data_IF_853899652965
#
_entry.id   IF_853899652965
#
_cell.length_a   1.000
_cell.length_b   1.000
_cell.length_c   1.000
_cell.angle_alpha   90.00
_cell.angle_beta   90.00
_cell.angle_gamma   90.00
#
_symmetry.space_group_name_H-M   'P 1'
#
loop_
_entity.id
_entity.type
_entity.pdbx_description
1 polymer ?
#
# COMPACT_ATOMS: atom_id res chain seq x y z
N UNK A 1 7.91 17.61 -9.57
CA UNK A 1 7.14 16.83 -10.82
C UNK A 1 6.38 16.19 -10.65
N UNK A 2 5.44 15.55 -11.26
CA UNK A 2 3.96 15.33 -10.58
C UNK A 2 4.40 13.43 -10.42
N UNK A 3 4.49 12.44 -9.62
CA UNK A 3 4.70 11.65 -9.36
C UNK A 3 3.43 10.75 -9.35
N UNK A 4 3.68 9.12 -9.62
CA UNK A 4 2.42 8.21 -9.52
C UNK A 4 2.66 7.45 -8.25
N UNK A 5 1.87 7.54 -7.55
CA UNK A 5 1.72 5.75 -6.72
C UNK A 5 0.88 4.75 -7.78
N UNK A 6 1.87 3.20 -7.28
CA UNK A 6 1.25 2.18 -8.18
C UNK A 6 1.27 1.02 -7.31
N UNK A 7 0.37 0.72 -7.62
CA UNK A 7 0.27 -0.68 -6.90
C UNK A 7 0.19 -2.26 -7.67
N UNK A 8 0.91 -3.07 -6.97
CA UNK A 8 1.24 -4.46 -7.85
C UNK A 8 0.98 -5.23 -6.74
N UNK A 9 -0.26 -6.48 -7.34
CA UNK A 9 -0.12 -7.59 -7.03
C UNK A 9 0.80 -8.81 -7.65
N UNK A 10 1.80 -9.49 -7.00
CA UNK A 10 2.43 -10.39 -7.38
C UNK A 10 2.68 -11.59 -7.06
N UNK A 11 2.08 -12.45 -7.91
CA UNK A 11 2.87 -13.99 -7.64
C UNK A 11 3.94 -14.58 -8.22
N UNK A 12 4.79 -15.64 -7.13
CA UNK A 12 5.78 -16.08 -7.79
C UNK A 12 5.77 -17.45 -6.88
N UNK A 13 5.90 -18.88 -8.24
CA UNK A 13 6.30 -20.31 -7.10
C UNK A 13 7.51 -20.22 -6.63
N UNK A 14 7.69 -21.50 -5.80
CA UNK A 14 8.88 -21.53 -5.66
C UNK A 14 9.91 -22.12 -6.73
N UNK A 15 10.91 -21.59 -6.46
CA UNK A 15 12.38 -21.82 -7.48
C UNK A 15 11.71 -19.93 -8.99
N UNK A 16 10.49 -19.68 -8.60
CA UNK A 16 10.87 -18.93 -9.77
C UNK A 16 11.89 -17.93 -9.21
N UNK A 17 12.59 -17.32 -10.16
CA UNK A 17 13.04 -15.96 -10.29
C UNK A 17 13.07 -14.75 -11.68
N UNK A 18 13.11 -13.83 -10.85
CA UNK A 18 12.73 -12.40 -12.33
C UNK A 18 13.84 -12.89 -12.71
N UNK A 19 13.41 -12.87 -13.99
CA UNK A 19 14.67 -12.55 -15.53
C UNK A 19 15.07 -11.80 -15.76
N UNK A 20 14.92 -10.92 -15.88
CA UNK A 20 15.17 -9.17 -14.70
C UNK A 20 15.44 -8.28 -13.72
N UNK A 21 16.07 -7.82 -13.25
CA UNK A 21 15.59 -7.28 -11.87
C UNK A 21 14.35 -6.08 -12.39
N UNK A 22 13.62 -5.59 -11.35
CA UNK A 22 12.96 -4.95 -11.23
C UNK A 22 13.68 -3.43 -11.26
N UNK A 23 13.67 -2.44 -12.11
CA UNK A 23 14.27 -1.22 -12.24
C UNK A 23 14.26 -0.36 -11.05
N UNK A 24 15.95 0.36 -10.93
CA UNK A 24 15.76 1.38 -9.98
C UNK A 24 14.22 1.85 -9.55
N UNK A 25 13.53 1.68 -8.42
CA UNK A 25 12.11 2.96 -7.94
C UNK A 25 11.87 3.20 -6.58
N UNK A 26 11.36 3.81 -5.86
CA UNK A 26 11.15 4.05 -4.86
C UNK A 26 9.91 2.88 -4.07
N UNK A 27 10.16 1.63 -3.70
CA UNK A 27 9.05 0.81 -3.95
C UNK A 27 9.06 -0.02 -1.71
N UNK A 28 8.13 0.07 -1.46
CA UNK A 28 7.98 -1.04 -0.40
C UNK A 28 7.13 -1.91 -0.64
N UNK A 29 7.64 -3.53 -0.73
CA UNK A 29 6.95 -5.18 -0.52
C UNK A 29 6.74 -5.25 0.33
N UNK A 30 5.51 -6.08 0.59
CA UNK A 30 5.07 -6.53 1.41
C UNK A 30 4.45 -7.74 1.47
N UNK A 31 4.98 -9.33 1.72
CA UNK A 31 4.28 -10.18 2.01
C UNK A 31 3.62 -10.80 2.25
N UNK A 32 1.95 -10.90 1.87
CA UNK A 32 1.18 -11.44 1.66
C UNK A 32 1.27 -12.84 2.71
N UNK A 33 1.41 -13.81 1.63
CA UNK A 33 1.91 -14.94 2.13
C UNK A 33 2.53 -16.07 1.44
N UNK A 34 3.29 -16.64 2.08
CA UNK A 34 4.27 -17.45 1.46
C UNK A 34 5.96 -17.08 2.32
N UNK A 35 6.79 -17.18 1.35
CA UNK A 35 7.82 -16.03 1.77
C UNK A 35 8.65 -16.06 0.55
N UNK A 36 9.67 -15.06 0.43
CA UNK A 36 10.36 -14.72 -1.04
C UNK A 36 12.23 -14.46 -0.61
N UNK A 37 12.68 -14.66 -1.61
CA UNK A 37 14.36 -13.60 -1.21
C UNK A 37 14.04 -12.97 -2.20
N UNK A 38 14.53 -11.46 -1.63
CA UNK A 38 14.41 -9.91 -2.07
C UNK A 38 16.19 -9.76 -2.34
N UNK A 39 17.21 -10.10 -3.35
CA UNK A 39 18.67 -9.60 -3.46
C UNK A 39 19.76 -10.24 -2.33
N UNK A 40 18.56 -11.91 -2.28
CA UNK A 40 20.00 -12.60 -1.59
C UNK A 40 19.06 -12.55 -0.18
N UNK A 41 18.30 -11.87 0.44
CA UNK A 41 17.60 -12.11 1.68
C UNK A 41 16.40 -12.26 1.92
N UNK A 42 16.14 -13.32 2.32
CA UNK A 42 14.55 -14.24 2.95
C UNK A 42 13.44 -11.98 3.68
N UNK A 43 12.58 -12.95 2.84
CA UNK A 43 11.61 -11.91 3.32
C UNK A 43 10.07 -12.79 3.62
N UNK A 44 9.71 -13.29 5.04
CA UNK A 44 8.58 -14.01 5.29
C UNK A 44 7.32 -13.66 5.34
N UNK A 45 6.16 -14.41 5.23
CA UNK A 45 4.73 -13.61 5.33
C UNK A 45 4.63 -12.58 6.77
N UNK A 46 3.98 -12.19 6.55
CA UNK A 46 3.98 -10.46 7.21
C UNK A 46 4.65 -9.70 7.49
N UNK A 47 6.39 -9.92 6.60
CA UNK A 47 7.30 -9.28 6.48
C UNK A 47 7.15 -7.95 5.53
N UNK A 48 7.75 -7.00 5.58
CA UNK A 48 7.63 -5.50 5.11
C UNK A 48 9.23 -5.02 4.83
N UNK A 49 9.68 -4.64 3.49
CA UNK A 49 10.86 -3.80 3.22
C UNK A 49 10.80 -2.80 2.15
N UNK A 50 11.25 -2.00 2.40
CA UNK A 50 11.75 -0.78 1.58
C UNK A 50 13.20 -0.88 0.62
N UNK A 51 12.75 -0.98 -1.02
CA UNK A 51 14.11 -0.69 -1.86
C UNK A 51 13.88 0.59 -2.74
N UNK A 52 15.15 1.11 -2.89
CA UNK A 52 15.15 1.64 -3.86
C UNK A 52 15.94 1.62 -5.13
N UNK A 53 17.04 0.48 -5.07
CA UNK A 53 17.99 0.20 -5.67
C UNK A 53 17.02 -1.29 -6.60
N UNK A 54 17.63 -1.73 -7.93
CA UNK A 54 17.37 -2.52 -8.83
C UNK A 54 17.34 -3.89 -8.38
N UNK A 55 15.89 -4.68 -7.84
CA UNK A 55 15.64 -5.40 -7.17
C UNK A 55 15.18 -7.04 -8.01
N UNK A 56 16.13 -7.83 -7.49
CA UNK A 56 16.01 -9.48 -7.78
C UNK A 56 14.67 -10.02 -6.95
N UNK A 57 13.99 -10.75 -7.37
CA UNK A 57 13.32 -11.35 -6.20
C UNK A 57 13.30 -13.29 -7.09
N UNK A 58 12.59 -13.76 -6.34
CA UNK A 58 12.46 -15.29 -5.85
C UNK A 58 11.63 -16.23 -5.42
N UNK A 59 10.75 -16.65 -5.83
CA UNK A 59 10.20 -17.09 -5.07
C UNK A 59 10.69 -18.46 -3.69
N UNK A 60 10.56 -18.59 -2.38
CA UNK A 60 10.97 -19.35 -1.50
C UNK A 60 9.94 -20.36 -0.86
N UNK A 61 8.48 -20.33 -1.13
CA UNK A 61 7.69 -21.11 -0.87
C UNK A 61 6.81 -21.87 -1.31
N UNK A 62 5.84 -22.56 -1.99
CA UNK A 62 5.10 -23.22 -2.90
C UNK A 62 4.31 -21.96 -3.53
N UNK A 63 4.21 -21.30 -2.82
CA UNK A 63 3.75 -20.13 -3.34
C UNK A 63 4.06 -18.96 -2.92
N UNK A 64 4.14 -17.79 -3.67
CA UNK A 64 4.16 -16.47 -3.08
C UNK A 64 3.31 -15.83 -3.43
N UNK A 65 2.87 -14.61 -2.43
CA UNK A 65 2.02 -13.41 -2.97
C UNK A 65 2.70 -12.46 -2.12
N UNK A 66 3.21 -11.35 -2.81
CA UNK A 66 3.55 -10.20 -2.46
C UNK A 66 2.78 -8.93 -2.77
N UNK A 67 2.61 -7.90 -1.94
CA UNK A 67 1.64 -6.92 -2.57
C UNK A 67 2.73 -5.67 -2.34
N UNK A 68 3.11 -4.96 -3.41
CA UNK A 68 3.74 -3.99 -3.59
C UNK A 68 3.35 -2.33 -4.35
N UNK A 69 3.92 -1.99 -3.18
CA UNK A 69 4.03 -0.18 -3.73
C UNK A 69 5.11 0.30 -4.70
N UNK A 70 4.99 1.31 -5.56
CA UNK A 70 6.05 2.11 -5.96
C UNK A 70 5.63 3.21 -5.97
N UNK A 71 7.14 3.97 -6.30
CA UNK A 71 6.55 5.62 -6.51
C UNK A 71 7.63 6.09 -7.74
N UNK A 72 7.03 6.00 -8.90
CA UNK A 72 7.88 6.59 -10.22
C UNK A 72 7.18 7.66 -10.81
N UNK A 73 7.67 8.30 -12.04
CA UNK A 73 7.01 8.97 -12.76
C UNK A 73 5.93 8.49 -13.60
N UNK A 74 5.16 9.31 -14.15
CA UNK A 74 3.54 9.41 -14.03
C UNK A 74 3.55 8.36 -15.84
N UNK A 75 4.37 8.71 -16.16
CA UNK A 75 4.60 8.10 -17.81
C UNK A 75 5.46 6.47 -18.07
N UNK A 76 6.33 6.37 -16.47
CA UNK A 76 6.60 5.23 -16.44
C UNK A 76 6.28 4.06 -17.16
N UNK A 77 6.53 2.86 -17.49
CA UNK A 77 6.02 1.62 -17.91
C UNK A 77 6.11 0.96 -16.76
N UNK A 78 4.74 0.15 -16.29
CA UNK A 78 4.73 -0.90 -15.32
C UNK A 78 6.13 -1.37 -14.85
N UNK A 79 6.44 -1.78 -13.98
CA UNK A 79 7.52 -2.94 -13.13
C UNK A 79 6.89 -3.79 -13.33
N UNK A 80 6.57 -4.60 -14.34
CA UNK A 80 6.19 -6.11 -13.66
C UNK A 80 7.69 -6.90 -13.82
N UNK A 81 7.20 -7.90 -12.89
CA UNK A 81 7.84 -9.08 -12.31
C UNK A 81 7.64 -10.20 -13.61
N UNK A 82 9.19 -10.32 -14.14
CA UNK A 82 8.64 -10.80 -15.90
C UNK A 82 9.93 -12.45 -15.76
N UNK A 83 9.34 -13.52 -15.69
CA UNK A 83 9.97 -14.89 -15.04
C UNK A 83 8.61 -15.92 -15.76
N UNK A 84 9.77 -17.37 -15.64
CA UNK A 84 8.45 -18.49 -15.43
C UNK A 84 8.21 -18.41 -14.44
N UNK A 85 7.02 -18.69 -14.38
CA UNK A 85 5.65 -19.07 -12.79
C UNK A 85 6.00 -18.28 -11.73
N UNK A 86 6.13 -16.81 -12.53
CA UNK A 86 5.48 -14.92 -11.95
C UNK A 86 4.15 -14.98 -12.70
N UNK A 87 3.26 -14.11 -11.95
CA UNK A 87 2.36 -13.32 -12.67
C UNK A 87 2.73 -11.91 -11.70
N UNK A 88 2.35 -11.00 -12.50
CA UNK A 88 2.86 -9.19 -12.12
C UNK A 88 1.77 -9.00 -12.91
N UNK A 89 0.55 -8.15 -11.77
CA UNK A 89 -0.23 -7.49 -12.06
C UNK A 89 -0.72 -5.90 -11.64
N UNK A 90 -0.61 -5.19 -12.42
CA UNK A 90 -0.61 -3.80 -11.94
C UNK A 90 -2.52 -3.48 -11.70
N UNK A 91 -2.55 -3.33 -10.62
CA UNK A 91 -3.74 -3.14 -9.82
C UNK A 91 -4.16 -1.56 -9.97
N UNK A 92 -3.31 -0.42 -9.24
CA UNK A 92 -4.04 0.77 -9.97
C UNK A 92 -2.72 1.57 -10.04
N UNK A 93 -2.77 2.24 -10.44
CA UNK A 93 -1.66 3.57 -11.04
C UNK A 93 -2.39 4.87 -10.55
N UNK A 94 -2.30 5.74 -9.94
CA UNK A 94 -2.59 6.68 -9.76
C UNK A 94 -1.61 8.18 -9.51
N UNK A 95 -1.81 9.32 -10.49
CA UNK A 95 -1.16 10.29 -10.23
C UNK A 95 -1.63 11.25 -9.51
N UNK A 96 -0.53 11.59 -8.51
CA UNK A 96 -0.57 12.70 -7.55
C UNK A 96 -0.58 13.95 -7.69
N UNK A 97 -1.67 14.45 -7.56
CA UNK A 97 -1.77 15.75 -8.15
C UNK A 97 -2.01 16.72 -6.85
N UNK A 98 -2.56 16.51 -5.91
CA UNK A 98 -2.79 17.37 -4.59
C UNK A 98 -2.18 17.44 -3.82
N UNK A 99 -0.83 16.74 -3.93
CA UNK A 99 0.49 17.98 -3.16
C UNK A 99 1.20 18.45 -4.13
N UNK A 100 1.56 19.30 -3.51
CA UNK A 100 2.96 20.38 -4.28
C UNK A 100 3.86 19.93 -4.08
N UNK A 101 4.34 18.94 -4.71
CA UNK A 101 5.81 18.30 -4.81
C UNK A 101 6.05 18.89 -5.42
N UNK A 102 7.53 19.84 -4.72
CA UNK A 102 8.66 20.41 -5.64
C UNK A 102 9.83 19.37 -6.03
N UNK A 103 10.41 19.22 -6.87
CA UNK A 103 11.76 18.51 -6.74
C UNK A 103 12.42 18.16 -5.30
N UNK A 104 13.16 17.32 -5.06
CA UNK A 104 14.00 17.73 -4.11
C UNK A 104 13.24 17.63 -2.39
N UNK A 105 11.91 17.28 -2.99
CA UNK A 105 11.24 17.67 -1.08
C UNK A 105 11.27 16.45 -0.68
N UNK A 106 11.54 16.28 0.74
CA UNK A 106 11.15 15.10 1.77
C UNK A 106 10.12 15.05 1.87
N UNK A 107 9.60 13.34 1.49
CA UNK A 107 8.38 12.54 2.08
C UNK A 107 8.25 11.35 2.80
N UNK A 108 7.30 11.22 3.56
CA UNK A 108 7.40 9.90 3.98
C UNK A 108 6.75 9.03 2.86
N UNK A 109 7.22 8.13 3.05
CA UNK A 109 6.57 6.48 1.99
C UNK A 109 6.49 5.77 3.04
N UNK A 110 5.18 5.25 2.94
CA UNK A 110 4.81 4.75 4.66
C UNK A 110 4.33 3.45 4.35
N UNK A 111 4.42 2.38 5.12
CA UNK A 111 3.43 1.81 5.03
C UNK A 111 2.94 1.17 6.15
N UNK A 112 1.67 0.77 6.29
CA UNK A 112 1.02 0.40 8.06
C UNK A 112 -0.24 -0.36 7.74
N UNK A 113 -0.51 -0.74 8.95
CA UNK A 113 -1.51 -1.89 9.07
C UNK A 113 -2.35 -1.61 9.97
N UNK A 114 -3.88 -1.48 9.18
CA UNK A 114 -5.02 -0.87 10.01
C UNK A 114 -5.81 -2.07 10.66
N UNK A 115 -6.25 -2.68 11.84
CA UNK A 115 -7.20 -3.55 12.43
C UNK A 115 -8.56 -2.94 12.71
N UNK A 116 -9.70 -2.76 12.18
CA UNK A 116 -10.97 -2.39 12.64
C UNK A 116 -12.01 -3.61 12.95
N UNK A 117 -12.63 -3.57 14.25
CA UNK A 117 -12.86 -4.54 14.55
C UNK A 117 -14.10 -5.07 14.30
N UNK A 118 -15.09 -5.82 14.20
CA UNK A 118 -16.14 -6.16 13.59
C UNK A 118 -17.34 -5.29 13.93
N UNK A 119 -18.14 -5.22 13.18
CA UNK A 119 -19.00 -4.31 13.15
C UNK A 119 -18.84 -2.81 12.93
N UNK A 120 -17.31 -2.41 13.08
CA UNK A 120 -17.23 -0.99 13.30
C UNK A 120 -17.71 0.13 12.16
N UNK A 121 -18.00 1.26 12.08
CA UNK A 121 -18.29 2.63 11.74
C UNK A 121 -16.75 3.14 11.54
N UNK A 122 -16.14 3.58 10.85
CA UNK A 122 -15.41 4.44 10.94
C UNK A 122 -15.83 6.16 10.61
N UNK A 123 -15.94 6.80 11.34
CA UNK A 123 -16.59 8.26 11.48
C UNK A 123 -15.82 8.92 10.18
N UNK A 124 -16.59 10.29 10.21
CA UNK A 124 -16.05 11.28 8.94
C UNK A 124 -14.67 11.17 9.46
N UNK A 125 -13.78 11.51 7.78
CA UNK A 125 -12.32 11.43 8.31
C UNK A 125 -11.33 11.99 6.93
N UNK A 126 -10.24 12.64 7.13
CA UNK A 126 -9.22 12.57 5.88
C UNK A 126 -7.91 12.07 6.43
N UNK A 127 -7.01 11.97 5.49
CA UNK A 127 -5.94 11.96 5.23
C UNK A 127 -4.59 12.73 5.28
N UNK A 128 -3.60 13.11 6.11
CA UNK A 128 -2.66 13.87 5.46
C UNK A 128 -1.86 14.09 4.37
N UNK A 129 -2.25 12.64 3.49
CA UNK A 129 -1.64 12.16 2.35
C UNK A 129 -2.74 11.42 1.87
N UNK A 130 -2.42 11.07 0.29
CA UNK A 130 -3.34 10.11 -0.56
C UNK A 130 -2.64 9.01 -0.29
N UNK A 131 -3.11 7.80 -1.06
CA UNK A 131 -2.60 6.52 -0.56
C UNK A 131 -3.38 5.59 -1.44
N UNK A 132 -2.66 4.21 -1.56
CA UNK A 132 -3.43 3.08 -1.73
C UNK A 132 -3.85 2.11 -1.07
N UNK A 133 -4.87 1.35 -0.61
CA UNK A 133 -5.36 0.57 0.39
C UNK A 133 -5.43 -0.87 -0.43
N UNK A 134 -5.16 -2.20 0.30
CA UNK A 134 -5.49 -3.14 0.02
C UNK A 134 -6.02 -4.03 1.18
N UNK A 135 -7.51 -4.18 1.25
CA UNK A 135 -7.76 -5.37 1.78
C UNK A 135 -7.26 -7.09 2.05
N UNK A 136 -6.58 -7.00 3.25
CA UNK A 136 -5.83 -8.45 3.51
C UNK A 136 -7.15 -9.38 4.41
N UNK A 137 -8.25 -8.88 4.80
CA UNK A 137 -8.68 -10.03 5.74
C UNK A 137 -10.16 -9.36 5.80
N UNK A 138 -11.69 -9.64 5.78
CA UNK A 138 -12.72 -9.33 6.21
C UNK A 138 -13.79 -8.69 4.67
N UNK A 139 -14.74 -8.22 4.92
CA UNK A 139 -15.40 -6.81 4.00
C UNK A 139 -14.80 -5.99 4.54
N UNK A 140 -14.99 -4.62 3.43
CA UNK A 140 -14.76 -3.37 3.46
C UNK A 140 -15.86 -2.23 2.91
N UNK A 141 -16.02 -1.32 3.12
CA UNK A 141 -16.94 -0.24 2.41
C UNK A 141 -16.44 0.94 2.41
N UNK A 142 -16.06 1.79 1.46
CA UNK A 142 -15.64 3.32 1.61
C UNK A 142 -16.51 4.12 0.58
N UNK A 143 -16.96 4.95 1.56
CA UNK A 143 -17.96 6.14 0.85
C UNK A 143 -17.27 7.80 0.93
N UNK A 144 -17.33 8.42 0.05
CA UNK A 144 -16.75 9.59 0.00
C UNK A 144 -16.54 10.39 -1.17
N UNK A 145 -15.30 9.14 -1.80
CA UNK A 145 -14.77 9.03 -2.87
C UNK A 145 -15.50 9.28 -4.03
N UNK A 146 -15.15 9.64 -5.19
CA UNK A 146 -15.37 9.94 -6.34
C UNK A 146 -16.14 8.54 -7.39
N UNK A 147 -15.16 7.50 -6.55
CA UNK A 147 -16.03 5.97 -6.52
C UNK A 147 -15.89 5.62 -5.42
N UNK A 148 -17.49 5.04 -5.16
CA UNK A 148 -17.66 4.57 -3.95
C UNK A 148 -17.25 3.59 -4.51
N UNK A 149 -16.59 2.70 -2.91
CA UNK A 149 -16.39 1.20 -3.17
C UNK A 149 -16.81 0.37 -2.41
N UNK A 150 -17.98 -0.64 -2.78
CA UNK A 150 -18.62 -1.46 -1.66
C UNK A 150 -18.31 -3.07 -1.69
N UNK A 151 -18.79 -3.34 -0.71
CA UNK A 151 -18.12 -5.29 -1.03
C UNK A 151 -17.23 -5.74 -1.33
N UNK A 152 -15.82 -4.32 -0.71
CA UNK A 152 -14.60 -5.31 -1.43
C UNK A 152 -13.99 -6.74 -0.71
N UNK A 153 -13.70 -7.80 -1.34
CA UNK A 153 -12.75 -8.60 -0.55
C UNK A 153 -11.42 -8.67 -0.53
N UNK A 154 -11.01 -9.52 0.10
CA UNK A 154 -9.54 -9.32 0.34
C UNK A 154 -8.91 -10.02 -0.97
N UNK A 155 -7.77 -9.01 -1.05
CA UNK A 155 -7.02 -8.43 -2.53
C UNK A 155 -7.36 -7.32 -3.04
N UNK A 156 -8.95 -6.70 -3.11
CA UNK A 156 -9.23 -5.70 -3.54
C UNK A 156 -8.74 -4.48 -3.28
N UNK A 157 -8.06 -3.36 -3.96
CA UNK A 157 -7.33 -2.49 -3.24
C UNK A 157 -8.18 -0.79 -3.70
N UNK A 158 -7.80 0.10 -3.21
CA UNK A 158 -8.50 1.38 -3.56
C UNK A 158 -7.89 2.70 -2.94
N UNK A 159 -7.67 3.45 -4.08
CA UNK A 159 -7.05 4.98 -3.68
C UNK A 159 -7.96 5.67 -2.70
N UNK A 160 -7.22 6.57 -2.24
CA UNK A 160 -7.94 7.78 -1.55
C UNK A 160 -6.60 9.37 -1.09
N UNK A 161 -7.45 9.98 -2.18
CA UNK A 161 -6.48 11.29 -2.45
C UNK A 161 -5.97 11.87 -1.18
N UNK A 162 -6.84 11.74 -0.39
CA UNK A 162 -6.01 12.31 1.29
C UNK A 162 -6.90 13.66 1.88
N UNK A 163 -7.57 14.16 0.23
CA UNK A 163 -7.90 15.26 0.95
C UNK A 163 -9.64 15.58 0.85
N UNK A 164 -10.31 14.06 0.54
CA UNK A 164 -11.65 14.15 0.31
C UNK A 164 -11.99 13.30 1.54
N UNK A 165 -13.41 13.75 2.48
CA UNK A 165 -14.07 13.17 3.66
C UNK A 165 -14.35 11.79 3.26
N UNK A 166 -14.05 11.16 4.12
CA UNK A 166 -14.36 9.84 3.88
C UNK A 166 -15.07 9.46 5.00
N UNK A 167 -16.21 8.02 4.25
CA UNK A 167 -16.88 6.87 5.96
C UNK A 167 -16.75 5.69 5.43
N UNK A 168 -16.23 4.77 6.36
CA UNK A 168 -15.88 3.41 5.88
C UNK A 168 -16.81 2.47 7.05
N UNK A 169 -16.67 1.28 6.51
CA UNK A 169 -17.64 0.45 7.40
C UNK A 169 -17.78 -0.96 6.88
N UNK A 170 -17.83 -1.76 7.46
CA UNK A 170 -17.80 -3.08 7.02
C UNK A 170 -18.42 -4.02 8.11
N UNK A 171 -18.39 -5.24 7.91
CA UNK A 171 -19.41 -6.80 8.56
C UNK A 171 -19.57 -6.47 9.60
N UNK A 172 -19.70 -6.71 10.58
CA UNK A 172 -20.17 -7.35 11.90
C UNK A 172 -19.73 -8.77 12.23
N UNK A 173 -19.48 -9.60 11.48
CA UNK A 173 -19.29 -11.04 11.42
C UNK A 173 -17.64 -11.44 11.95
N UNK A 174 -16.59 -10.60 11.23
CA UNK A 174 -15.16 -10.75 11.22
C UNK A 174 -14.63 -9.01 10.96
N UNK A 175 -13.24 -8.97 12.09
CA UNK A 175 -12.70 -7.96 11.98
C UNK A 175 -12.16 -7.11 10.31
N UNK A 176 -12.61 -5.93 9.85
CA UNK A 176 -11.56 -6.14 8.68
C UNK A 176 -10.12 -5.36 8.78
N UNK A 177 -9.00 -5.89 8.18
CA UNK A 177 -7.74 -5.97 8.05
C UNK A 177 -7.62 -5.24 6.83
N UNK A 178 -6.63 -3.82 6.95
CA UNK A 178 -6.25 -3.70 5.41
C UNK A 178 -4.54 -3.38 5.88
N UNK A 179 -4.06 -3.34 4.22
CA UNK A 179 -2.34 -2.59 4.24
C UNK A 179 -2.69 -1.31 3.53
N UNK A 180 -2.14 0.06 3.76
CA UNK A 180 -1.95 1.19 3.26
C UNK A 180 -0.45 1.56 3.04
N UNK A 181 -0.33 1.55 1.97
CA UNK A 181 0.70 2.78 1.21
C UNK A 181 0.60 4.04 0.89
N UNK A 182 1.18 4.80 1.28
CA UNK A 182 1.12 6.02 1.54
C UNK A 182 2.38 7.17 1.56
N UNK A 183 2.01 8.51 0.61
CA UNK A 183 2.75 9.61 0.43
C UNK A 183 1.92 10.85 1.77
N UNK A 184 2.82 10.54 2.85
CA UNK A 184 3.06 11.79 3.56
C UNK A 184 4.10 12.93 3.94
N UNK A 185 3.55 14.21 4.39
CA UNK A 185 4.28 14.82 5.12
C UNK A 185 5.45 14.49 6.32
N UNK A 186 6.65 14.81 6.23
CA UNK A 186 7.74 14.72 7.27
C UNK A 186 7.43 14.84 8.38
N UNK A 187 6.85 15.80 8.72
CA UNK A 187 6.73 16.31 10.26
C UNK A 187 5.46 15.42 10.99
N UNK A 188 4.51 14.14 10.17
CA UNK A 188 4.03 13.08 10.84
C UNK A 188 5.07 11.69 10.74
N UNK A 189 5.65 12.09 10.86
CA UNK A 189 6.52 10.67 10.86
C UNK A 189 6.23 10.05 12.26
N UNK A 190 6.21 8.65 12.69
CA UNK A 190 5.71 7.95 13.60
C UNK A 190 4.15 7.66 13.79
N UNK A 191 3.61 9.15 13.53
CA UNK A 191 2.26 9.78 13.87
C UNK A 191 1.42 8.99 12.88
N UNK A 192 -0.15 9.06 13.40
CA UNK A 192 -1.57 8.40 12.58
C UNK A 192 -1.78 9.67 11.45
N UNK A 193 -1.90 9.42 10.17
CA UNK A 193 -1.95 9.97 9.32
C UNK A 193 -3.49 10.45 9.24
N UNK A 194 -4.14 10.13 9.86
CA UNK A 194 -6.02 10.59 9.84
C UNK A 194 -6.38 12.08 11.02
N UNK A 195 -6.94 12.75 10.12
CA UNK A 195 -7.88 14.34 10.53
C UNK A 195 -9.27 13.62 10.61
N UNK A 196 -9.56 13.84 11.96
CA UNK A 196 -10.89 14.03 12.37
C UNK A 196 -11.76 15.00 11.62
N UNK A 197 -13.33 14.90 11.57
CA UNK A 197 -14.07 16.07 11.51
C UNK A 197 -13.95 16.58 12.87
N UNK A 198 -14.18 17.96 13.37
CA UNK A 198 -13.98 18.75 14.31
C UNK A 198 -15.77 17.95 15.57
N UNK A 199 -15.18 17.91 16.32
CA UNK A 199 -16.20 16.91 17.74
C UNK A 199 -16.46 15.57 17.40
N UNK A 200 -15.89 15.20 16.59
CA UNK A 200 -15.77 13.42 16.23
C UNK A 200 -14.70 12.94 17.41
N UNK A 201 -15.28 11.85 17.64
CA UNK A 201 -14.53 11.05 18.66
C UNK A 201 -13.10 10.20 18.08
N UNK A 202 -12.19 10.37 18.01
CA UNK A 202 -11.06 9.71 17.72
C UNK A 202 -11.29 7.99 17.80
N UNK A 203 -11.74 7.02 16.94
CA UNK A 203 -11.76 5.58 17.31
C UNK A 203 -10.58 5.23 17.90
N UNK A 204 -10.75 4.49 18.57
CA UNK A 204 -8.85 3.66 19.35
C UNK A 204 -9.21 2.64 17.82
N UNK A 205 -8.51 2.31 16.66
CA UNK A 205 -7.80 2.23 15.74
C UNK A 205 -6.84 0.81 16.23
N UNK A 206 -6.85 -0.41 15.96
CA UNK A 206 -5.73 -1.03 16.39
C UNK A 206 -4.98 -0.42 14.84
N UNK A 207 -3.54 -0.01 14.77
CA UNK A 207 -2.85 1.08 13.80
C UNK A 207 -1.88 0.09 13.96
N UNK A 208 -0.60 -0.18 12.86
CA UNK A 208 0.73 -0.63 13.32
C UNK A 208 1.85 -0.37 12.09
N UNK A 209 2.42 0.75 12.45
CA UNK A 209 3.64 1.07 11.54
C UNK A 209 4.28 -0.19 11.51
N UNK A 210 4.53 -0.36 9.63
CA UNK A 210 5.70 -1.43 9.55
C UNK A 210 6.71 -0.40 8.13
N UNK A 211 6.63 0.34 7.61
CA UNK A 211 8.04 0.96 7.22
C UNK A 211 7.60 2.82 7.39
N UNK A 212 8.30 3.46 7.39
CA UNK A 212 7.98 4.70 7.90
C UNK A 212 9.64 5.76 7.20
N UNK A 213 9.63 5.03 5.54
CA UNK A 213 10.81 5.49 5.05
C UNK A 213 11.00 6.99 4.56
N UNK A 214 11.99 8.27 4.55
CA UNK A 214 12.05 9.12 4.26
C UNK A 214 12.56 8.83 2.81
N UNK A 215 12.06 9.91 1.84
CA UNK A 215 12.27 9.73 0.63
C UNK A 215 12.30 11.15 0.17
N UNK A 216 12.98 11.30 -0.89
CA UNK A 216 13.12 12.66 -1.98
C UNK A 216 12.71 12.12 -3.45
N UNK A 217 11.88 13.37 -3.79
CA UNK A 217 11.08 13.14 -4.91
C UNK A 217 11.21 14.26 -5.87
#
# INVERSE_FOLDING_TARGET
>A
MPVSLKFYQDQLLRSSTSALPLKKALRIIYVRHGSIIANGEPLAQNQSAYYQNPLYLSGNAALSEIWRWELSAPNDTPHLILGTDTLSLLKIAHVITTLEVEPGTNWLFRLDKVTSAAGRITPRHRHKGPGIRCLYQGTFNVQGQAYPTENMAPGDAWWESGEETVVAWHSNQMPAIFIRGLLLPTDIKGDMSNIWETGVASPKSNWQLLIDQEVTI
#
